data_IF_934487390200
#
_entry.id   IF_934487390200
#
_cell.length_a   1.000
_cell.length_b   1.000
_cell.length_c   1.000
_cell.angle_alpha   90.00
_cell.angle_beta   90.00
_cell.angle_gamma   90.00
#
_symmetry.space_group_name_H-M   'P 1'
#
loop_
_entity.id
_entity.type
_entity.pdbx_description
1 polymer ?
#
# COMPACT_ATOMS: atom_id res chain seq x y z
N UNK A 1 24.16 -6.01 6.30
CA UNK A 1 22.95 -6.62 6.14
C UNK A 1 21.95 -5.81 5.81
N UNK A 2 21.00 -6.79 5.41
CA UNK A 2 19.36 -5.71 4.40
C UNK A 2 18.72 -5.87 5.85
N UNK A 3 18.40 -4.58 6.13
CA UNK A 3 17.24 -4.71 6.71
C UNK A 3 15.49 -5.41 6.19
N UNK A 4 15.10 -6.52 7.00
CA UNK A 4 13.66 -6.76 6.05
C UNK A 4 12.74 -6.07 7.02
N UNK A 5 11.80 -5.93 6.08
CA UNK A 5 11.06 -5.71 7.34
C UNK A 5 10.20 -6.64 7.85
N UNK A 6 9.97 -6.77 9.11
CA UNK A 6 8.87 -7.87 9.85
C UNK A 6 7.54 -8.12 9.16
N UNK A 7 7.66 -8.96 8.22
CA UNK A 7 6.41 -9.63 7.91
C UNK A 7 5.43 -10.13 8.99
N UNK A 8 5.44 -10.30 10.66
CA UNK A 8 5.11 -10.55 11.36
C UNK A 8 4.45 -9.69 12.59
N UNK A 9 5.19 -7.99 12.00
CA UNK A 9 4.30 -7.26 12.50
C UNK A 9 3.20 -6.65 11.50
N UNK A 10 3.93 -7.06 10.08
CA UNK A 10 2.72 -6.54 9.28
C UNK A 10 1.21 -7.21 9.06
N UNK A 11 1.58 -8.71 9.20
CA UNK A 11 0.25 -9.74 9.28
C UNK A 11 -0.48 -9.35 10.57
N UNK A 12 0.10 -8.93 11.59
CA UNK A 12 -0.30 -8.58 13.01
C UNK A 12 -1.42 -7.45 12.68
N UNK A 13 -0.86 -6.55 12.12
CA UNK A 13 -1.54 -5.47 11.66
C UNK A 13 -2.49 -5.43 11.16
N UNK A 14 -2.46 -5.79 9.72
CA UNK A 14 -2.81 -6.36 8.75
C UNK A 14 -4.89 -7.11 9.38
N UNK A 15 -4.03 -8.38 10.26
CA UNK A 15 -5.44 -9.07 10.92
C UNK A 15 -6.19 -8.10 12.31
N UNK A 16 -5.49 -7.30 12.94
CA UNK A 16 -6.34 -6.13 13.60
C UNK A 16 -6.90 -5.23 13.07
N UNK A 17 -6.17 -4.51 11.64
CA UNK A 17 -7.29 -3.69 10.84
C UNK A 17 -8.49 -4.54 10.48
N UNK A 18 -8.32 -5.64 10.19
CA UNK A 18 -9.26 -6.78 9.80
C UNK A 18 -10.39 -6.52 10.76
N UNK A 19 -10.18 -6.94 11.95
CA UNK A 19 -11.02 -7.63 13.29
C UNK A 19 -11.65 -5.85 13.52
N UNK A 20 -11.19 -5.19 13.38
CA UNK A 20 -11.56 -3.73 13.61
C UNK A 20 -12.87 -3.39 12.79
N UNK A 21 -12.33 -3.41 11.07
CA UNK A 21 -13.38 -3.19 10.25
C UNK A 21 -14.50 -3.99 10.39
N UNK A 22 -14.25 -5.13 11.04
CA UNK A 22 -15.80 -6.48 11.07
C UNK A 22 -16.30 -6.23 12.19
N UNK A 23 -15.92 -5.18 13.32
CA UNK A 23 -16.14 -4.68 14.36
C UNK A 23 -17.30 -3.95 14.09
N UNK A 24 -16.85 -2.75 13.41
CA UNK A 24 -17.43 -1.21 13.09
C UNK A 24 -18.45 -2.12 12.12
N UNK A 25 -18.33 -2.65 11.32
CA UNK A 25 -19.80 -2.90 10.69
C UNK A 25 -21.18 -3.12 11.26
N UNK A 26 -21.02 -3.53 12.34
CA UNK A 26 -22.04 -4.22 13.30
C UNK A 26 -23.34 -5.08 12.54
N UNK A 27 -22.75 -6.02 12.27
CA UNK A 27 -23.61 -6.64 11.38
C UNK A 27 -23.77 -6.40 9.98
N UNK A 28 -23.21 -5.70 9.70
CA UNK A 28 -23.26 -5.29 8.14
C UNK A 28 -22.56 -5.91 7.41
N UNK A 29 -23.31 -6.33 6.14
CA UNK A 29 -22.60 -7.68 5.18
C UNK A 29 -20.90 -6.33 5.13
N UNK A 30 -19.62 -7.42 4.88
CA UNK A 30 -18.25 -6.78 4.50
C UNK A 30 -18.41 -6.88 2.73
N UNK A 31 -18.16 -5.79 2.04
CA UNK A 31 -17.77 -6.05 0.60
C UNK A 31 -16.19 -5.73 0.62
N UNK A 32 -15.80 -5.46 -0.90
CA UNK A 32 -14.56 -4.88 -1.23
C UNK A 32 -13.52 -4.91 -0.35
N UNK A 33 -13.41 -5.69 0.53
CA UNK A 33 -12.28 -5.73 1.20
C UNK A 33 -10.86 -5.90 0.76
N UNK A 34 -10.46 -6.69 -0.36
CA UNK A 34 -9.50 -6.82 -0.85
C UNK A 34 -9.03 -5.51 -1.39
N UNK A 35 -9.72 -4.82 -2.13
CA UNK A 35 -9.48 -3.69 -3.19
C UNK A 35 -9.04 -2.31 -1.85
N UNK A 36 -9.93 -2.46 -0.63
CA UNK A 36 -10.08 -1.68 0.74
C UNK A 36 -8.82 -1.70 1.29
N UNK A 37 -8.03 -3.20 1.70
CA UNK A 37 -7.36 -2.93 1.93
C UNK A 37 -6.30 -2.79 1.06
N UNK A 38 -5.74 -3.12 -0.23
CA UNK A 38 -4.52 -2.99 -1.02
C UNK A 38 -4.38 -1.37 -1.41
N UNK A 39 -5.78 -0.30 -1.09
CA UNK A 39 -5.81 0.59 -1.49
C UNK A 39 -5.38 1.52 -0.32
N UNK A 40 -5.27 0.97 0.55
CA UNK A 40 -4.84 1.71 2.10
C UNK A 40 -3.06 1.61 2.38
N UNK A 41 -2.93 0.34 2.06
CA UNK A 41 -1.56 -0.02 1.82
C UNK A 41 -0.62 0.55 1.15
N UNK A 42 -1.32 0.55 -0.65
CA UNK A 42 -0.47 1.21 -1.77
C UNK A 42 -0.49 2.55 -1.49
N UNK A 43 -1.31 3.01 -1.03
CA UNK A 43 -0.75 4.86 -1.43
C UNK A 43 0.00 5.52 -0.56
N UNK A 44 0.15 4.61 0.98
CA UNK A 44 1.20 5.12 1.66
C UNK A 44 2.51 4.27 1.51
N UNK A 45 2.38 3.06 0.59
CA UNK A 45 3.88 2.83 -0.05
C UNK A 45 4.73 3.20 -0.93
N UNK A 46 3.50 3.75 -2.03
CA UNK A 46 4.27 4.33 -3.14
C UNK A 46 4.99 6.01 -2.87
N UNK A 47 4.06 6.50 -1.65
CA UNK A 47 4.80 7.83 -1.25
C UNK A 47 5.61 7.61 -0.44
N UNK A 48 5.93 6.78 0.53
CA UNK A 48 7.04 6.33 1.26
C UNK A 48 8.40 5.86 -0.16
N UNK A 49 8.18 5.12 -1.15
CA UNK A 49 9.28 4.90 -1.66
C UNK A 49 9.59 6.45 -2.44
N UNK A 50 8.52 7.05 -2.91
CA UNK A 50 8.91 7.98 -3.91
C UNK A 50 9.52 9.10 -3.46
N UNK A 51 9.63 9.56 -1.76
CA UNK A 51 9.58 10.74 -0.96
C UNK A 51 11.22 10.08 -1.09
N UNK A 52 11.67 8.62 -0.64
CA UNK A 52 13.28 8.19 0.04
C UNK A 52 13.83 8.47 -1.84
N UNK A 53 12.81 8.46 -2.79
CA UNK A 53 14.14 8.36 -4.03
C UNK A 53 13.73 10.02 -4.77
N UNK A 54 13.11 10.57 -3.66
CA UNK A 54 13.22 12.54 -4.43
C UNK A 54 12.59 12.21 -5.87
N UNK A 55 11.46 11.40 -5.59
CA UNK A 55 10.23 11.53 -7.35
C UNK A 55 10.55 11.43 -8.09
N UNK A 56 11.88 10.58 -8.09
CA UNK A 56 12.29 9.71 -9.30
C UNK A 56 11.97 8.90 -9.44
N UNK A 57 10.73 8.19 -10.35
CA UNK A 57 9.78 7.38 -10.97
C UNK A 57 10.46 6.02 -11.44
N UNK A 58 11.48 6.24 -12.43
CA UNK A 58 12.31 5.21 -13.01
C UNK A 58 12.50 4.43 -11.55
N UNK A 59 13.50 4.82 -11.13
CA UNK A 59 13.91 4.69 -9.63
C UNK A 59 13.20 3.07 -9.06
N UNK A 60 12.13 4.66 -8.32
CA UNK A 60 11.01 4.13 -7.34
C UNK A 60 10.03 2.53 -8.02
N UNK A 61 9.84 2.70 -9.63
CA UNK A 61 9.52 1.28 -9.70
C UNK A 61 10.21 0.33 -9.58
N UNK A 62 12.04 0.23 -9.95
CA UNK A 62 12.80 -0.40 -10.00
C UNK A 62 13.17 -0.99 -8.52
N UNK A 63 12.82 -0.15 -8.14
CA UNK A 63 12.91 -0.62 -6.27
C UNK A 63 11.26 -1.87 -5.93
N UNK A 64 10.35 -1.29 -6.48
CA UNK A 64 9.06 -1.70 -6.54
C UNK A 64 8.87 -3.01 -7.18
N UNK A 65 9.89 -3.11 -7.83
CA UNK A 65 9.91 -4.35 -8.51
C UNK A 65 8.19 -4.20 -10.15
N UNK A 66 7.95 -3.16 -10.14
CA UNK A 66 6.65 -2.84 -10.98
C UNK A 66 7.23 -2.14 -12.44
N UNK A 67 6.39 -2.31 -13.33
CA UNK A 67 6.67 -1.49 -14.37
C UNK A 67 6.48 0.27 -14.15
N UNK A 68 7.31 0.94 -14.50
CA UNK A 68 7.52 2.15 -15.20
C UNK A 68 5.71 3.24 -14.90
N UNK A 69 5.09 2.43 -15.88
CA UNK A 69 4.04 2.62 -16.46
C UNK A 69 2.56 2.28 -15.74
N UNK A 70 3.01 1.20 -14.71
CA UNK A 70 1.80 0.40 -13.88
C UNK A 70 2.07 1.49 -12.28
N UNK A 71 3.58 1.65 -12.44
CA UNK A 71 3.34 2.54 -11.52
C UNK A 71 2.62 3.99 -11.54
N UNK A 72 2.84 4.70 -13.07
CA UNK A 72 2.26 6.17 -12.84
C UNK A 72 0.76 5.63 -13.25
N UNK A 73 0.16 4.93 -12.94
CA UNK A 73 -0.96 4.53 -12.76
C UNK A 73 -1.17 4.26 -11.95
N UNK A 74 -1.12 3.77 -10.76
CA UNK A 74 -0.97 3.77 -9.64
C UNK A 74 -1.14 4.97 -8.50
N UNK A 75 -0.19 5.96 -9.07
CA UNK A 75 0.64 7.57 -8.73
C UNK A 75 -0.69 8.44 -8.78
N UNK A 76 -1.27 8.09 -10.24
CA UNK A 76 -2.69 9.03 -11.02
C UNK A 76 -3.57 8.00 -9.99
N UNK A 77 -4.12 6.77 -9.72
CA UNK A 77 -5.17 6.78 -8.68
C UNK A 77 -5.10 6.34 -7.61
N UNK A 78 -4.06 7.37 -6.76
CA UNK A 78 -4.03 7.60 -5.48
C UNK A 78 -3.86 8.93 -5.52
N UNK A 79 -4.03 9.63 -6.49
CA UNK A 79 -3.78 11.06 -6.19
C UNK A 79 -2.58 11.57 -6.27
N UNK A 80 -1.23 10.99 -5.89
CA UNK A 80 0.16 11.12 -6.17
C UNK A 80 0.53 11.48 -7.18
N UNK A 81 1.19 13.30 -7.15
CA UNK A 81 1.83 14.04 -8.15
C UNK A 81 3.32 13.48 -8.13
N UNK A 82 3.44 13.76 -9.19
CA UNK A 82 5.10 12.89 -9.88
C UNK A 82 5.90 13.71 -10.78
#
# INVERSE_FOLDING_TARGET
MMMMMNENEMARFVRKAIDGYFKDLDGEKARGVYDMVINCVEKPLLETILHRLQGNQSHAAQVLGINRNTLRKKMKAHGIKG
#
